data_IF_068629376798
#
_entry.id   IF_068629376798
#
_cell.length_a   1.000
_cell.length_b   1.000
_cell.length_c   1.000
_cell.angle_alpha   90.00
_cell.angle_beta   90.00
_cell.angle_gamma   90.00
#
_symmetry.space_group_name_H-M   'P 1'
#
loop_
_entity.id
_entity.type
_entity.pdbx_description
1 polymer ?
#
# COMPACT_ATOMS: atom_id res chain seq x y z
N UNK A 1 -6.98 -6.37 -9.45
CA UNK A 1 -5.97 -6.05 -8.23
C UNK A 1 -4.88 -5.50 -10.00
N UNK A 2 -4.89 -3.96 -9.54
CA UNK A 2 -3.46 -3.58 -10.70
C UNK A 2 -2.23 -3.05 -9.41
N UNK A 3 -1.49 -3.40 -9.97
CA UNK A 3 0.08 -3.07 -9.46
C UNK A 3 0.02 -1.68 -9.64
N UNK A 4 -0.22 -0.75 -8.98
CA UNK A 4 -0.09 0.37 -8.72
C UNK A 4 1.70 0.81 -9.33
N UNK A 5 2.78 -0.17 -8.31
CA UNK A 5 3.91 0.95 -8.45
C UNK A 5 4.89 -0.89 -8.37
N UNK A 6 6.10 -0.71 -8.54
CA UNK A 6 7.08 -1.74 -8.45
C UNK A 6 8.88 -0.84 -8.11
N UNK A 7 8.95 -1.47 -7.37
CA UNK A 7 10.34 -1.18 -6.64
C UNK A 7 10.90 -2.37 -6.28
N UNK A 8 12.02 -2.70 -7.01
CA UNK A 8 12.95 -3.92 -6.96
C UNK A 8 12.04 -5.08 -6.90
N UNK A 9 12.22 -6.23 -6.01
CA UNK A 9 11.39 -6.94 -6.22
C UNK A 9 9.71 -7.03 -5.44
N UNK A 10 9.37 -5.83 -4.83
CA UNK A 10 8.25 -5.60 -4.25
C UNK A 10 7.13 -4.73 -5.25
N UNK A 11 6.05 -5.14 -5.37
CA UNK A 11 5.35 -4.88 -5.84
C UNK A 11 3.86 -4.76 -5.20
N UNK A 12 3.65 -2.94 -5.00
CA UNK A 12 2.55 -2.35 -4.54
C UNK A 12 1.41 -2.41 -5.15
N UNK A 13 -0.03 -3.03 -4.17
CA UNK A 13 -1.14 -2.59 -5.06
C UNK A 13 -2.24 -2.31 -4.11
N UNK A 14 -3.70 -2.10 -4.48
CA UNK A 14 -4.65 -1.59 -4.08
C UNK A 14 -5.72 -2.97 -4.12
N UNK A 15 -6.84 -3.44 -3.15
CA UNK A 15 -7.95 -4.03 -3.42
C UNK A 15 -9.00 -3.55 -3.25
N UNK A 16 -9.40 -3.08 -4.87
CA UNK A 16 -10.60 -2.78 -5.46
C UNK A 16 -11.90 -2.81 -4.37
N UNK A 17 -11.97 -3.77 -3.13
CA UNK A 17 -13.34 -4.21 -2.64
C UNK A 17 -13.19 -3.51 -0.88
N UNK A 18 -11.90 -3.06 -1.09
CA UNK A 18 -11.42 -3.26 0.74
C UNK A 18 -12.25 -1.69 0.93
N UNK A 19 -11.85 -0.55 0.55
CA UNK A 19 -12.83 0.84 0.75
C UNK A 19 -13.90 1.04 0.50
N UNK A 20 -14.78 0.38 -0.39
CA UNK A 20 -15.79 0.76 -0.76
C UNK A 20 -16.88 0.73 0.27
N UNK A 21 -17.04 1.96 0.81
CA UNK A 21 -18.19 1.88 2.09
C UNK A 21 -17.63 1.67 3.50
N UNK A 22 -16.61 0.95 3.40
CA UNK A 22 -15.84 0.63 4.80
C UNK A 22 -15.35 1.98 5.83
N UNK A 23 -14.86 2.82 4.96
CA UNK A 23 -14.19 4.26 6.22
C UNK A 23 -12.60 3.92 6.09
N UNK A 24 -12.23 2.40 5.53
CA UNK A 24 -10.68 2.14 5.96
C UNK A 24 -9.30 3.04 5.81
N UNK A 25 -8.62 3.49 6.05
CA UNK A 25 -7.75 4.46 6.62
C UNK A 25 -6.77 4.25 4.98
N UNK A 26 -6.26 5.26 4.40
CA UNK A 26 -5.28 5.09 3.27
C UNK A 26 -4.14 4.23 3.74
N UNK A 27 -4.03 2.86 3.11
CA UNK A 27 -2.72 2.14 2.90
C UNK A 27 -2.66 1.33 1.44
N UNK A 28 -1.46 0.58 1.96
CA UNK A 28 -0.87 -0.06 0.73
C UNK A 28 -0.65 -1.57 0.90
N UNK A 29 -0.64 -2.48 -0.12
CA UNK A 29 -0.29 -3.91 0.38
C UNK A 29 0.90 -3.56 -1.08
N UNK A 30 1.83 -4.63 -0.10
CA UNK A 30 3.06 -4.75 -0.51
C UNK A 30 3.49 -6.28 -0.62
N UNK A 31 3.59 -6.97 -1.78
CA UNK A 31 4.32 -8.39 -2.01
C UNK A 31 5.04 -8.51 -2.74
N UNK A 32 6.23 -9.79 -2.56
CA UNK A 32 7.34 -9.99 -3.16
C UNK A 32 7.53 -11.64 -3.63
N UNK A 33 8.35 -12.41 -3.65
CA UNK A 33 8.54 -13.60 -3.80
C UNK A 33 9.02 -14.56 -1.94
N UNK A 34 8.91 -13.62 -1.31
CA UNK A 34 9.46 -13.76 0.46
C UNK A 34 8.30 -13.68 1.16
N UNK A 35 6.79 -12.99 0.72
CA UNK A 35 6.25 -12.91 1.60
C UNK A 35 5.15 -11.52 1.38
N UNK A 36 4.55 -10.56 2.04
CA UNK A 36 3.27 -10.03 1.72
C UNK A 36 3.58 -9.06 3.13
N UNK A 37 3.09 -7.61 2.91
CA UNK A 37 2.59 -6.68 4.11
C UNK A 37 1.86 -5.61 3.70
N UNK A 38 1.75 -5.01 4.99
CA UNK A 38 0.07 -4.00 5.02
C UNK A 38 1.00 -3.15 5.31
N UNK A 39 0.90 -1.70 5.04
CA UNK A 39 1.17 -0.19 5.51
C UNK A 39 0.09 0.91 5.17
N UNK A 40 -0.36 1.49 6.63
CA UNK A 40 -1.45 2.97 6.76
C UNK A 40 0.13 3.44 5.86
N UNK A 41 -1.03 4.74 5.35
CA UNK A 41 0.20 5.81 5.06
C UNK A 41 -0.23 6.99 5.50
N UNK A 42 -0.89 7.37 6.47
CA UNK A 42 -0.86 8.42 7.85
C UNK A 42 -1.06 7.79 9.30
N UNK A 43 -0.17 7.97 9.57
CA UNK A 43 0.87 7.68 9.74
C UNK A 43 1.49 6.77 9.06
N UNK A 44 2.76 6.19 8.17
CA UNK A 44 3.24 5.28 7.68
C UNK A 44 4.19 4.51 8.81
N UNK A 45 2.76 3.29 8.86
CA UNK A 45 3.10 2.50 9.84
C UNK A 45 2.72 0.86 9.39
N UNK A 46 3.29 -0.50 10.03
CA UNK A 46 2.73 -1.61 9.86
C UNK A 46 1.64 -2.03 10.30
N UNK A 47 0.61 -2.72 9.48
CA UNK A 47 -0.32 -2.68 9.81
C UNK A 47 -0.35 -4.60 10.16
N UNK A 48 0.13 -5.24 9.13
CA UNK A 48 0.35 -6.45 9.22
C UNK A 48 1.69 -6.97 8.15
N UNK A 49 2.56 -7.88 8.17
CA UNK A 49 3.13 -8.53 7.73
C UNK A 49 3.56 -10.40 7.76
N UNK A 50 3.55 -10.79 6.96
CA UNK A 50 3.99 -12.21 6.60
C UNK A 50 5.15 -12.28 6.03
N UNK A 51 5.69 -13.95 5.91
CA UNK A 51 7.33 -13.71 5.44
C UNK A 51 8.42 -13.51 5.15
N UNK A 52 7.92 -11.75 5.61
CA UNK A 52 9.29 -10.91 6.17
C UNK A 52 9.97 -11.02 7.47
N UNK A 53 10.89 -10.84 7.76
CA UNK A 53 11.63 -10.48 8.63
C UNK A 53 11.89 -8.99 9.28
N UNK A 54 12.01 -8.47 10.02
CA UNK A 54 12.03 -7.59 11.06
C UNK A 54 12.49 -6.14 9.91
N UNK A 55 13.97 -6.92 9.15
CA UNK A 55 14.59 -5.91 8.48
C UNK A 55 14.33 -5.72 7.53
N UNK A 56 13.60 -6.83 6.61
CA UNK A 56 12.79 -6.61 4.99
C UNK A 56 11.75 -5.72 5.70
N UNK A 57 10.67 -5.58 6.69
CA UNK A 57 9.66 -4.64 7.07
C UNK A 57 10.55 -3.25 7.29
N UNK A 58 11.43 -3.31 7.74
CA UNK A 58 12.36 -2.03 7.93
C UNK A 58 12.06 -1.21 6.23
N UNK A 59 13.06 -2.18 5.96
CA UNK A 59 13.51 -1.82 4.59
C UNK A 59 12.42 -1.43 3.12
N UNK A 60 11.29 -2.06 3.62
CA UNK A 60 9.64 -2.12 2.86
C UNK A 60 9.01 -0.81 3.64
N UNK A 61 9.31 -0.33 4.61
CA UNK A 61 8.76 0.57 5.28
C UNK A 61 9.59 2.45 5.14
N UNK A 62 10.49 1.96 4.92
CA UNK A 62 11.71 3.42 4.06
C UNK A 62 11.10 3.77 2.89
N UNK A 63 10.79 2.59 2.25
CA UNK A 63 10.68 2.77 0.36
C UNK A 63 9.22 3.38 0.51
N UNK A 64 7.96 2.72 1.60
CA UNK A 64 6.54 3.55 1.78
C UNK A 64 6.88 5.03 1.89
N UNK A 65 7.42 5.14 3.18
CA UNK A 65 8.03 6.46 3.64
C UNK A 65 8.69 7.40 2.63
N UNK A 66 9.19 7.16 1.64
CA UNK A 66 9.92 8.01 0.62
C UNK A 66 8.57 8.03 -0.35
N UNK A 67 7.93 7.08 -0.69
CA UNK A 67 7.01 7.11 -1.79
C UNK A 67 5.40 7.56 -1.25
N UNK A 68 5.58 7.95 0.18
CA UNK A 68 4.26 8.06 1.05
C UNK A 68 3.05 9.11 0.27
N UNK A 69 3.60 10.03 -0.13
CA UNK A 69 2.82 11.04 -1.11
C UNK A 69 2.65 10.70 -2.66
N UNK A 70 3.14 10.09 -3.07
CA UNK A 70 2.78 9.25 -3.74
C UNK A 70 1.68 7.93 -4.24
N UNK A 71 2.12 7.44 -3.44
CA UNK A 71 0.90 6.60 -2.44
C UNK A 71 -0.25 6.79 -2.01
N UNK A 72 -0.24 8.30 -1.80
CA UNK A 72 -1.55 8.44 -1.13
C UNK A 72 -2.69 8.92 -2.07
N UNK A 73 -2.00 9.87 -3.19
CA UNK A 73 -2.49 10.33 -4.50
C UNK A 73 -3.34 9.58 -4.95
N UNK A 74 -2.64 7.83 -5.37
CA UNK A 74 -2.91 6.95 -5.83
C UNK A 74 -3.84 6.09 -5.03
N UNK A 75 -4.49 6.36 -4.33
CA UNK A 75 -5.28 5.26 -3.18
C UNK A 75 -6.75 6.48 -3.34
N UNK A 76 -6.31 7.80 -3.37
CA UNK A 76 -7.23 8.83 -3.44
C UNK A 76 -8.15 9.06 -4.65
N UNK A 77 -7.39 8.53 -5.55
CA UNK A 77 -7.63 8.83 -7.05
C UNK A 77 -8.15 7.24 -7.37
N UNK A 78 -7.87 6.27 -6.67
CA UNK A 78 -8.61 4.97 -7.08
C UNK A 78 -9.84 4.59 -6.00
N UNK A 79 -9.87 5.12 -4.72
CA UNK A 79 -11.42 5.17 -4.71
C UNK A 79 -11.80 6.21 -3.73
N UNK A 80 -11.83 7.35 -4.27
CA UNK A 80 -12.37 8.62 -4.01
C UNK A 80 -12.73 9.95 -5.88
N UNK A 81 -12.68 9.01 -6.35
CA UNK A 81 -12.73 9.20 -7.94
C UNK A 81 -14.27 9.56 -7.62
N UNK A 82 -14.74 10.96 -7.86
CA UNK A 82 -16.65 10.74 -8.25
C UNK A 82 -16.72 10.28 -9.60
N UNK A 83 -17.88 9.60 -9.31
CA UNK A 83 -18.42 9.39 -10.84
C UNK A 83 -18.22 10.38 -11.82
N UNK A 84 -17.90 10.25 -12.88
CA UNK A 84 -17.38 11.18 -13.85
C UNK A 84 -18.74 11.39 -14.40
N UNK A 85 -18.89 12.43 -14.59
CA UNK A 85 -20.12 13.46 -15.33
C UNK A 85 -20.33 12.87 -16.30
#
# INVERSE_FOLDING_TARGET
>A
MPVIDRFGPYRFFFYANENIGSGEPPHVHVTSADGWAVFWLDPVRLRHSEGYTAAEVARIRRIVVVRRTELRRRWDEFFHRPPSQ
#
